data_IF_329027286408
#
_entry.id   IF_329027286408
#
_cell.length_a   1.000
_cell.length_b   1.000
_cell.length_c   1.000
_cell.angle_alpha   90.00
_cell.angle_beta   90.00
_cell.angle_gamma   90.00
#
_symmetry.space_group_name_H-M   'P 1'
#
loop_
_entity.id
_entity.type
_entity.pdbx_description
1 polymer ?
#
# COMPACT_ATOMS: atom_id res chain seq x y z
N UNK A 1 -12.88 -5.94 2.26
CA UNK A 1 -12.09 -7.37 2.18
C UNK A 1 -12.77 -8.77 2.57
N UNK A 2 -13.18 -9.14 3.55
CA UNK A 2 -14.44 -10.08 3.74
C UNK A 2 -15.09 -10.63 2.56
N UNK A 3 -15.95 -9.66 2.16
CA UNK A 3 -16.63 -9.53 0.98
C UNK A 3 -15.95 -10.19 -0.26
N UNK A 4 -14.54 -9.43 -0.59
CA UNK A 4 -14.11 -9.91 -1.56
C UNK A 4 -13.00 -11.07 -1.81
N UNK A 5 -12.86 -11.52 -0.44
CA UNK A 5 -12.30 -12.85 -0.48
C UNK A 5 -13.26 -13.85 -0.70
N UNK A 6 -14.84 -13.85 -0.60
CA UNK A 6 -16.10 -15.04 -0.56
C UNK A 6 -16.17 -15.51 1.18
N UNK A 7 -17.42 -16.21 0.50
CA UNK A 7 -18.02 -17.07 2.06
C UNK A 7 -16.87 -18.63 2.11
N UNK A 8 -16.12 -18.68 1.03
CA UNK A 8 -15.01 -19.77 1.10
C UNK A 8 -13.71 -19.86 1.84
N UNK A 9 -13.36 -18.87 1.98
CA UNK A 9 -11.94 -18.58 2.57
C UNK A 9 -11.89 -19.33 3.74
N UNK A 10 -10.67 -20.24 3.77
CA UNK A 10 -10.10 -21.18 4.80
C UNK A 10 -9.31 -20.55 5.99
N UNK A 11 -10.07 -18.91 5.95
CA UNK A 11 -9.15 -17.76 6.97
C UNK A 11 -9.89 -16.57 7.32
N UNK A 12 -9.97 -16.67 9.11
CA UNK A 12 -10.55 -15.53 9.21
C UNK A 12 -9.54 -14.45 9.74
N UNK A 13 -10.54 -13.13 9.05
CA UNK A 13 -10.00 -12.20 8.77
C UNK A 13 -10.19 -11.49 10.57
N UNK A 14 -9.35 -10.53 11.13
CA UNK A 14 -9.67 -9.91 12.53
C UNK A 14 -8.63 -8.57 12.38
N UNK A 15 -9.67 -7.60 12.22
CA UNK A 15 -9.31 -6.19 12.20
C UNK A 15 -8.71 -6.11 13.46
N UNK A 16 -6.95 -5.13 13.51
CA UNK A 16 -6.15 -4.93 14.42
C UNK A 16 -6.05 -3.93 14.28
N UNK A 17 -6.20 -2.25 14.89
CA UNK A 17 -5.72 -1.52 14.79
C UNK A 17 -4.22 -1.46 15.51
N UNK A 18 -3.18 -1.23 14.65
CA UNK A 18 -1.49 -1.52 15.54
C UNK A 18 -0.92 -0.21 14.88
N UNK A 19 -0.40 0.26 15.58
CA UNK A 19 0.57 1.42 15.21
C UNK A 19 1.99 1.19 14.34
N UNK A 20 1.87 1.60 12.97
CA UNK A 20 3.00 0.92 12.06
C UNK A 20 3.46 2.23 11.38
N UNK A 21 4.92 2.50 11.83
CA UNK A 21 5.58 3.69 10.60
C UNK A 21 5.14 3.53 9.56
N UNK A 22 5.29 5.03 9.24
CA UNK A 22 5.33 5.33 7.76
C UNK A 22 7.18 5.52 6.94
N UNK A 23 7.26 4.03 6.41
CA UNK A 23 8.58 3.78 5.47
C UNK A 23 8.49 4.76 4.76
N UNK A 24 9.50 5.22 3.90
CA UNK A 24 10.25 5.71 2.55
C UNK A 24 10.87 4.39 2.14
N UNK A 25 10.86 5.04 0.78
CA UNK A 25 11.15 3.73 -0.59
C UNK A 25 10.65 3.05 -1.53
N UNK A 26 10.75 2.19 -2.27
CA UNK A 26 10.07 1.73 -3.30
C UNK A 26 8.09 0.66 -2.69
N UNK A 27 7.64 0.89 -3.38
CA UNK A 27 6.06 0.52 -2.73
C UNK A 27 6.55 -0.95 -2.44
N UNK A 28 7.15 -2.03 -2.89
CA UNK A 28 7.48 -3.20 -2.43
C UNK A 28 8.27 -3.13 -1.09
N UNK A 29 9.56 -2.81 -0.88
CA UNK A 29 9.87 -2.68 -0.11
C UNK A 29 9.45 -2.01 1.37
N UNK A 30 8.36 -0.93 1.15
CA UNK A 30 7.93 -0.36 2.00
C UNK A 30 6.47 -1.33 2.96
N UNK A 31 5.76 -1.82 1.42
CA UNK A 31 5.02 -3.14 1.91
C UNK A 31 5.67 -4.38 3.15
N UNK A 32 6.81 -4.50 2.33
CA UNK A 32 7.40 -5.36 3.55
C UNK A 32 7.80 -5.46 4.65
N UNK A 33 8.57 -4.03 4.90
CA UNK A 33 8.88 -3.66 6.29
C UNK A 33 7.93 -3.00 6.92
N UNK A 34 6.73 -2.80 6.63
CA UNK A 34 5.68 -2.65 7.35
C UNK A 34 4.68 -3.80 7.51
N UNK A 35 4.81 -5.41 6.79
CA UNK A 35 4.71 -6.43 7.35
C UNK A 35 5.19 -6.79 7.96
N UNK A 36 6.42 -7.28 7.99
CA UNK A 36 7.97 -7.48 8.94
C UNK A 36 7.37 -6.75 10.77
N UNK A 37 7.54 -5.73 10.29
CA UNK A 37 7.08 -4.37 11.86
C UNK A 37 5.58 -4.85 12.43
N UNK A 38 4.08 -5.68 11.51
CA UNK A 38 3.47 -5.31 12.24
C UNK A 38 3.40 -6.67 12.65
N UNK A 39 4.03 -8.42 11.70
CA UNK A 39 4.19 -9.62 12.46
C UNK A 39 5.30 -9.34 13.47
N UNK A 40 6.27 -8.95 13.98
CA UNK A 40 7.06 -8.50 14.80
C UNK A 40 5.94 -8.18 16.58
N UNK A 41 5.03 -6.87 16.27
CA UNK A 41 4.16 -6.69 17.05
C UNK A 41 2.87 -7.71 17.81
N UNK A 42 2.42 -8.21 16.26
CA UNK A 42 1.45 -9.42 16.36
C UNK A 42 1.66 -10.64 16.77
N UNK A 43 3.48 -11.30 16.25
CA UNK A 43 3.51 -12.90 16.89
C UNK A 43 3.35 -13.59 16.34
N UNK A 44 2.81 -13.42 15.00
CA UNK A 44 1.56 -14.03 14.08
C UNK A 44 1.36 -14.12 12.73
N UNK A 45 0.12 -14.60 12.08
CA UNK A 45 0.30 -14.02 11.04
C UNK A 45 -0.56 -12.94 10.61
N UNK A 46 -0.19 -12.07 9.69
CA UNK A 46 -0.72 -10.44 9.70
C UNK A 46 -0.98 -10.33 7.97
N UNK A 47 -1.61 -9.37 7.58
CA UNK A 47 -1.89 -8.85 6.27
C UNK A 47 -1.95 -7.66 6.67
N UNK A 48 -1.65 -6.63 5.83
CA UNK A 48 -1.06 -5.09 6.03
C UNK A 48 -1.64 -4.82 4.37
N UNK A 49 -1.96 -3.78 4.13
CA UNK A 49 -1.87 -2.89 2.96
C UNK A 49 -1.75 -1.85 2.61
N UNK A 50 -1.32 -1.20 1.74
CA UNK A 50 -0.98 -0.10 1.36
C UNK A 50 -1.24 -0.02 0.04
N UNK A 51 -1.84 1.32 -0.12
CA UNK A 51 -2.24 2.12 -1.25
C UNK A 51 -1.12 3.67 -1.93
N UNK A 52 -0.91 3.23 -3.76
CA UNK A 52 0.18 4.38 -3.78
C UNK A 52 -0.99 5.06 -5.12
N UNK A 53 -0.81 6.21 -5.46
CA UNK A 53 -0.90 6.71 -6.89
C UNK A 53 0.09 7.81 -7.76
N UNK A 54 0.17 6.59 -8.37
CA UNK A 54 1.76 7.09 -9.48
C UNK A 54 1.15 8.05 -10.44
N UNK A 55 1.56 8.65 -11.08
CA UNK A 55 1.52 9.78 -11.78
C UNK A 55 3.07 9.30 -12.67
N UNK A 56 2.67 9.09 -14.16
CA UNK A 56 3.84 8.54 -14.90
C UNK A 56 4.54 9.77 -14.96
N UNK A 57 4.13 10.92 -15.72
CA UNK A 57 4.91 11.63 -15.66
C UNK A 57 5.79 12.62 -14.63
N UNK A 58 5.83 11.86 -13.28
CA UNK A 58 6.43 12.31 -12.56
C UNK A 58 7.31 10.84 -11.76
N UNK A 59 7.32 9.91 -12.51
CA UNK A 59 8.13 8.69 -12.54
C UNK A 59 7.26 8.07 -11.38
N UNK A 60 5.90 8.19 -11.47
CA UNK A 60 5.07 7.55 -10.12
C UNK A 60 4.89 7.86 -8.93
N UNK A 61 5.92 9.23 -8.78
CA UNK A 61 4.77 10.05 -7.54
C UNK A 61 3.79 10.24 -7.70
N UNK A 62 3.02 11.22 -6.89
CA UNK A 62 3.47 10.77 -5.55
C UNK A 62 3.57 9.61 -4.75
N UNK A 63 3.03 8.74 -5.52
CA UNK A 63 3.29 7.18 -4.98
C UNK A 63 2.83 6.74 -3.81
N UNK A 64 3.55 6.09 -2.76
CA UNK A 64 3.23 5.82 -1.49
C UNK A 64 3.08 6.97 -1.13
N UNK A 65 3.90 7.67 -0.96
CA UNK A 65 3.43 9.12 -0.11
C UNK A 65 2.17 10.02 -0.32
N UNK A 66 0.70 9.26 -1.51
CA UNK A 66 -0.09 9.97 -1.62
C UNK A 66 -1.09 10.69 -0.37
N UNK A 67 -0.89 10.09 0.27
CA UNK A 67 -1.26 10.51 2.20
C UNK A 67 -1.12 11.82 2.32
N UNK A 68 0.07 12.18 2.27
CA UNK A 68 0.42 13.66 2.84
C UNK A 68 0.26 14.38 1.66
N UNK A 69 0.77 14.08 0.15
CA UNK A 69 0.35 15.03 -0.57
C UNK A 69 -1.33 15.11 -0.97
N UNK A 70 -2.03 14.40 -0.57
CA UNK A 70 -3.91 14.54 -0.58
C UNK A 70 -3.86 15.60 0.44
N UNK A 71 -3.70 14.96 1.68
CA UNK A 71 -3.80 16.21 2.80
C UNK A 71 -3.51 17.59 2.40
N UNK A 72 -1.76 18.05 1.96
CA UNK A 72 -1.94 19.41 1.93
C UNK A 72 -2.43 20.02 0.12
N UNK A 73 -2.54 19.20 -0.75
CA UNK A 73 -2.78 19.50 -1.71
C UNK A 73 -4.28 19.71 -2.18
N UNK A 74 -4.98 18.36 -1.58
CA UNK A 74 -6.47 18.32 -1.93
C UNK A 74 -6.28 18.18 -3.35
N UNK A 75 -8.00 17.02 -4.04
CA UNK A 75 -7.75 16.62 -5.18
C UNK A 75 -7.42 17.22 -6.24
N UNK A 76 -7.26 18.57 -5.57
CA UNK A 76 -7.47 20.07 -7.06
C UNK A 76 -5.79 20.49 -7.03
N UNK A 77 -5.27 20.35 -5.71
CA UNK A 77 -3.66 20.41 -6.08
C UNK A 77 -3.12 19.00 -6.77
N UNK A 78 -3.73 18.08 -6.89
CA UNK A 78 -3.22 16.78 -7.10
C UNK A 78 -3.19 17.06 -8.60
N UNK A 79 -4.14 17.30 -9.42
CA UNK A 79 -3.99 17.38 -10.54
C UNK A 79 -3.49 19.11 -11.33
N UNK A 80 -3.54 19.94 -10.47
CA UNK A 80 -2.27 20.94 -10.68
C UNK A 80 -0.87 20.94 -11.00
N UNK A 81 -0.70 19.96 -9.72
CA UNK A 81 0.64 19.50 -9.73
C UNK A 81 1.11 18.59 -11.09
N UNK A 82 0.10 18.25 -12.22
CA UNK A 82 0.89 17.80 -13.37
C UNK A 82 0.77 19.03 -14.16
N UNK A 83 0.50 20.07 -14.02
CA UNK A 83 -0.01 21.44 -14.88
C UNK A 83 0.79 21.47 -15.91
N UNK A 84 2.53 21.17 -15.51
CA UNK A 84 3.01 21.93 -16.60
C UNK A 84 3.84 20.40 -17.45
N UNK A 85 3.55 19.33 -17.09
CA UNK A 85 3.42 18.04 -17.94
C UNK A 85 2.60 17.80 -18.93
N UNK A 86 2.86 17.12 -20.52
CA UNK A 86 1.46 16.76 -21.32
C UNK A 86 1.00 15.52 -21.07
N UNK A 87 1.66 14.46 -20.54
CA UNK A 87 1.69 13.23 -19.58
C UNK A 87 0.89 13.54 -18.60
N UNK A 88 -0.43 13.15 -18.26
CA UNK A 88 -1.58 12.92 -17.12
C UNK A 88 -1.93 11.28 -16.58
N UNK A 89 -1.54 10.42 -17.68
CA UNK A 89 -1.64 9.13 -17.35
C UNK A 89 -0.73 9.41 -15.94
N UNK A 90 -1.87 8.07 -15.30
CA UNK A 90 -1.45 7.71 -14.06
C UNK A 90 -2.18 6.41 -13.14
N UNK A 91 -1.84 5.78 -12.48
CA UNK A 91 -2.80 4.49 -12.23
C UNK A 91 -2.22 4.34 -10.09
N UNK A 92 -3.14 3.56 -10.23
CA UNK A 92 -3.45 3.24 -8.66
C UNK A 92 -2.83 1.68 -8.33
N UNK A 93 -2.14 1.44 -7.44
CA UNK A 93 -1.74 0.51 -6.78
C UNK A 93 -1.74 0.06 -5.71
N UNK A 94 -2.49 -0.69 -5.31
CA UNK A 94 -2.52 -1.71 -4.27
C UNK A 94 -1.84 -2.92 -4.25
N UNK A 95 -1.21 -2.74 -2.73
CA UNK A 95 -0.63 -3.95 -2.55
C UNK A 95 -1.01 -4.62 -1.28
N UNK A 96 -1.32 -5.78 -1.05
CA UNK A 96 -1.58 -6.50 0.15
C UNK A 96 0.19 -6.97 0.58
N UNK A 97 0.44 -6.95 1.75
CA UNK A 97 1.81 -8.04 2.23
C UNK A 97 1.24 -8.90 2.82
N UNK A 98 1.54 -10.47 3.16
CA UNK A 98 1.04 -11.11 4.28
C UNK A 98 2.66 -11.77 4.70
N UNK A 99 2.66 -12.04 5.87
CA UNK A 99 3.48 -12.64 6.83
C UNK A 99 2.74 -13.92 7.61
N UNK A 100 3.13 -15.00 7.63
CA UNK A 100 2.82 -16.43 8.65
C UNK A 100 2.88 -15.80 10.18
N UNK A 101 4.14 -15.23 10.08
CA UNK A 101 4.29 -14.21 11.57
C UNK A 101 5.94 -15.02 11.89
N UNK A 102 6.05 -16.14 10.71
CA UNK A 102 7.74 -16.33 11.17
C UNK A 102 8.61 -15.87 10.52
N UNK A 103 9.37 -14.87 10.82
CA UNK A 103 10.60 -14.25 10.46
C UNK A 103 11.94 -14.91 9.33
N UNK A 104 11.60 -16.11 9.48
CA UNK A 104 12.74 -17.19 8.40
C UNK A 104 11.52 -16.90 6.91
N UNK A 105 10.57 -16.72 7.25
CA UNK A 105 9.53 -17.02 5.66
C UNK A 105 9.35 -15.72 4.71
N UNK A 106 9.65 -15.52 3.71
CA UNK A 106 9.50 -14.15 2.74
C UNK A 106 8.15 -13.62 3.18
N UNK A 107 8.15 -12.54 3.07
CA UNK A 107 6.44 -11.96 3.07
C UNK A 107 6.30 -11.81 1.47
N UNK A 108 4.86 -12.32 1.23
CA UNK A 108 4.18 -12.57 0.15
C UNK A 108 3.62 -11.28 -0.38
N UNK A 109 3.76 -10.09 -1.63
CA UNK A 109 2.87 -9.33 -2.40
C UNK A 109 2.03 -10.15 -2.69
N UNK A 110 0.50 -9.44 -3.02
CA UNK A 110 -0.42 -9.38 -3.59
C UNK A 110 -0.81 -7.98 -4.60
N UNK A 111 -0.76 -7.60 -5.47
CA UNK A 111 -0.83 -5.99 -6.21
C UNK A 111 -1.83 -5.89 -7.35
N UNK A 112 -2.61 -5.32 -7.07
CA UNK A 112 -3.66 -5.06 -7.85
C UNK A 112 -3.13 -3.34 -8.60
N UNK A 113 -3.30 -3.29 -9.94
CA UNK A 113 -3.23 -1.90 -10.83
C UNK A 113 -4.17 -1.55 -11.41
N UNK A 114 -5.03 -0.66 -11.95
CA UNK A 114 -6.08 0.04 -12.43
C UNK A 114 -5.18 1.46 -13.15
N UNK A 115 -4.64 1.56 -14.39
CA UNK A 115 -4.44 2.75 -15.35
C UNK A 115 -5.82 3.65 -15.54
#
# INVERSE_FOLDING_TARGET
VTQILGDSSPYTLVARKIDLPEYQGEPDEISVQKCREAARQVQGPVIVEDTCLCFNALGGLPGPYIKWFLEKLKPEGLYKLLAGFEDKSAYALCTFAFSTGNPEEPVKLFKGQTH
#
